data_IF_006039930642
#
_entry.id   IF_006039930642
#
_cell.length_a   1.000
_cell.length_b   1.000
_cell.length_c   1.000
_cell.angle_alpha   90.00
_cell.angle_beta   90.00
_cell.angle_gamma   90.00
#
_symmetry.space_group_name_H-M   'P 1'
#
loop_
_entity.id
_entity.type
_entity.pdbx_description
1 polymer ?
#
# COMPACT_ATOMS: atom_id res chain seq x y z
N UNK A 1 22.77 -15.23 21.37
CA UNK A 1 21.11 -15.48 21.39
C UNK A 1 20.95 -15.72 22.85
N UNK A 2 20.13 -15.58 23.39
CA UNK A 2 19.33 -16.03 24.60
C UNK A 2 18.46 -17.20 24.36
N UNK A 3 18.67 -18.06 25.37
CA UNK A 3 17.89 -19.45 25.27
C UNK A 3 16.63 -19.34 24.71
N UNK A 4 15.45 -19.64 24.63
CA UNK A 4 14.61 -19.78 24.59
C UNK A 4 13.92 -20.91 25.47
N UNK A 5 13.17 -20.30 26.38
CA UNK A 5 12.39 -21.44 27.26
C UNK A 5 11.49 -22.45 26.37
N UNK A 6 11.16 -23.89 26.96
CA UNK A 6 10.08 -24.85 26.00
C UNK A 6 8.70 -23.91 25.74
N UNK A 7 8.27 -23.51 24.60
CA UNK A 7 7.31 -23.35 24.36
C UNK A 7 6.91 -21.92 23.72
N UNK A 8 8.26 -21.37 24.21
CA UNK A 8 8.53 -19.54 24.15
C UNK A 8 8.60 -19.37 22.52
N UNK A 9 8.01 -18.83 21.66
CA UNK A 9 8.14 -18.21 20.73
C UNK A 9 8.59 -16.81 20.79
N UNK A 10 9.42 -16.34 19.98
CA UNK A 10 10.29 -15.03 20.05
C UNK A 10 10.24 -14.37 18.07
N UNK A 11 9.60 -13.17 18.10
CA UNK A 11 9.40 -12.65 16.99
C UNK A 11 11.17 -11.93 16.59
N UNK A 12 11.57 -11.97 15.65
CA UNK A 12 13.02 -11.49 15.34
C UNK A 12 12.35 -10.47 13.93
N UNK A 13 12.78 -9.29 13.60
CA UNK A 13 12.78 -7.88 12.86
C UNK A 13 13.92 -8.21 12.15
N UNK A 14 14.30 -8.24 10.94
CA UNK A 14 15.23 -7.81 10.28
C UNK A 14 14.91 -7.05 9.22
N UNK A 15 16.19 -5.60 9.32
CA UNK A 15 16.14 -4.90 7.53
C UNK A 15 16.96 -5.33 7.25
N UNK A 16 16.79 -5.60 5.94
CA UNK A 16 17.53 -6.06 4.84
C UNK A 16 17.67 -5.17 3.46
N UNK A 17 18.42 -4.41 3.17
CA UNK A 17 18.74 -3.66 1.83
C UNK A 17 18.97 -4.76 0.91
N UNK A 18 17.57 -4.24 -0.25
CA UNK A 18 18.25 -5.07 -2.24
C UNK A 18 18.76 -4.38 -2.47
N UNK A 19 19.94 -4.96 -3.10
CA UNK A 19 21.21 -4.13 -3.85
C UNK A 19 20.60 -4.31 -5.40
N UNK A 20 19.97 -4.94 -5.72
CA UNK A 20 19.19 -5.41 -7.20
C UNK A 20 17.85 -5.46 -7.27
N UNK A 21 17.40 -5.08 -8.76
CA UNK A 21 16.57 -5.61 -9.35
C UNK A 21 16.48 -7.03 -9.64
N UNK A 22 15.32 -8.06 -9.94
CA UNK A 22 15.15 -9.35 -10.31
C UNK A 22 14.76 -10.06 -8.67
N UNK A 23 15.26 -11.30 -8.98
CA UNK A 23 15.06 -12.22 -7.88
C UNK A 23 16.17 -12.42 -6.86
N UNK A 24 16.29 -11.89 -5.49
CA UNK A 24 16.78 -11.80 -4.47
C UNK A 24 16.79 -13.19 -3.58
N UNK A 25 17.19 -13.73 -3.32
CA UNK A 25 17.07 -14.75 -2.35
C UNK A 25 17.97 -15.03 -0.88
N UNK A 26 17.14 -14.91 -0.01
CA UNK A 26 17.66 -15.04 1.09
C UNK A 26 17.33 -16.40 1.51
N UNK A 27 18.88 -16.38 2.98
CA UNK A 27 18.68 -18.23 3.67
C UNK A 27 18.73 -17.43 5.06
N UNK A 28 17.56 -18.16 5.67
CA UNK A 28 17.97 -17.87 7.34
C UNK A 28 18.17 -19.07 7.92
N UNK A 29 19.29 -19.07 8.67
CA UNK A 29 19.95 -20.31 9.46
C UNK A 29 20.05 -20.01 10.83
N UNK A 30 19.82 -21.00 11.12
CA UNK A 30 19.95 -21.07 12.88
C UNK A 30 21.02 -21.61 13.30
N UNK A 31 22.11 -21.82 14.26
CA UNK A 31 22.87 -22.31 15.09
C UNK A 31 22.49 -24.02 15.19
N UNK A 32 23.26 -24.75 14.44
CA UNK A 32 22.92 -26.83 14.46
C UNK A 32 22.63 -27.15 16.00
N UNK A 33 21.64 -27.65 15.94
CA UNK A 33 21.54 -28.23 17.02
C UNK A 33 21.38 -30.07 16.62
N UNK A 34 20.19 -30.86 17.33
CA UNK A 34 20.08 -32.39 17.18
C UNK A 34 18.86 -32.40 15.70
N UNK A 35 18.29 -31.63 15.33
CA UNK A 35 17.81 -31.77 14.28
C UNK A 35 18.33 -30.57 13.19
N UNK A 36 18.88 -31.33 12.03
CA UNK A 36 19.63 -30.33 11.33
C UNK A 36 18.62 -29.97 9.90
N UNK A 37 17.43 -30.58 10.33
CA UNK A 37 16.57 -30.31 8.67
C UNK A 37 15.56 -29.11 9.06
N UNK A 38 15.33 -28.48 10.08
CA UNK A 38 14.87 -27.37 10.27
C UNK A 38 15.60 -26.30 10.68
N UNK A 39 16.85 -26.03 10.53
CA UNK A 39 17.53 -24.86 10.74
C UNK A 39 17.79 -23.93 10.21
N UNK A 40 16.94 -24.30 8.86
CA UNK A 40 17.42 -23.41 7.59
C UNK A 40 15.62 -23.26 7.42
N UNK A 41 15.31 -22.14 6.63
CA UNK A 41 14.45 -21.13 6.37
C UNK A 41 14.67 -20.34 5.16
N UNK A 42 14.27 -20.09 3.29
CA UNK A 42 14.73 -19.96 2.14
C UNK A 42 13.30 -18.68 2.06
N UNK A 43 13.45 -17.57 1.63
CA UNK A 43 12.97 -16.83 1.14
C UNK A 43 13.30 -15.89 -0.48
N UNK A 44 12.45 -16.20 -1.36
CA UNK A 44 12.85 -15.48 -2.74
C UNK A 44 11.99 -14.32 -2.91
N UNK A 45 12.50 -12.83 -3.35
CA UNK A 45 11.60 -11.93 -3.74
C UNK A 45 12.39 -11.28 -4.42
N UNK A 46 11.17 -11.12 -5.53
CA UNK A 46 11.32 -10.91 -6.70
C UNK A 46 11.09 -9.39 -6.72
N UNK A 47 12.45 -8.52 -7.15
CA UNK A 47 12.41 -6.93 -7.03
C UNK A 47 12.31 -6.40 -8.61
N UNK A 48 11.32 -5.64 -8.66
CA UNK A 48 11.06 -4.93 -9.71
C UNK A 48 11.78 -3.92 -10.57
N UNK A 49 12.26 -3.63 -11.86
CA UNK A 49 13.59 -2.88 -12.21
C UNK A 49 12.80 -1.34 -11.67
N UNK A 50 11.57 -1.11 -11.84
CA UNK A 50 10.51 0.28 -11.95
C UNK A 50 9.62 -0.26 -11.05
N UNK A 51 8.71 0.33 -10.78
CA UNK A 51 7.43 0.34 -9.67
C UNK A 51 6.64 1.34 -10.86
N UNK A 52 5.65 0.79 -11.32
CA UNK A 52 4.92 1.68 -11.92
C UNK A 52 3.43 2.36 -11.01
N UNK A 53 3.79 3.67 -11.27
CA UNK A 53 2.57 4.11 -9.76
C UNK A 53 1.63 5.01 -11.31
N UNK A 54 0.32 4.57 -10.81
CA UNK A 54 -0.92 5.28 -11.81
C UNK A 54 -1.61 6.13 -10.51
N UNK A 55 -1.42 7.04 -10.59
CA UNK A 55 -2.02 8.47 -10.09
C UNK A 55 -3.66 8.73 -11.15
N UNK A 56 -4.77 8.30 -9.95
CA UNK A 56 -6.14 8.79 -10.86
C UNK A 56 -6.76 9.77 -9.91
N UNK A 57 -7.22 10.42 -10.71
CA UNK A 57 -7.31 12.11 -10.13
C UNK A 57 -9.16 12.15 -10.04
N UNK A 58 -9.90 12.75 -8.91
CA UNK A 58 -11.14 13.13 -8.85
C UNK A 58 -11.10 14.70 -9.39
N UNK A 59 -10.15 15.31 -9.33
CA UNK A 59 -9.74 16.66 -10.23
C UNK A 59 -9.11 16.96 -10.67
N UNK A 60 -8.84 17.78 -11.78
CA UNK A 60 -7.40 18.22 -12.16
C UNK A 60 -6.68 18.41 -11.00
N UNK A 61 -5.09 17.77 -10.59
CA UNK A 61 -4.34 18.67 -9.62
C UNK A 61 -4.67 17.86 -8.55
N UNK A 62 -5.51 17.46 -8.12
CA UNK A 62 -5.65 16.52 -6.83
C UNK A 62 -4.56 15.52 -6.61
N UNK A 63 -3.73 14.98 -7.44
CA UNK A 63 -2.52 14.53 -6.97
C UNK A 63 -1.41 14.61 -7.51
N UNK A 64 -1.37 16.15 -7.94
CA UNK A 64 -0.26 17.47 -8.01
C UNK A 64 0.93 17.15 -6.70
N UNK A 65 0.50 16.90 -5.27
CA UNK A 65 1.55 16.76 -4.79
C UNK A 65 2.22 15.53 -4.55
N UNK A 66 1.40 14.38 -5.08
CA UNK A 66 1.75 13.27 -4.83
C UNK A 66 3.07 12.73 -6.48
N UNK A 67 2.12 13.53 -7.25
CA UNK A 67 2.85 13.27 -8.70
C UNK A 67 4.45 13.72 -8.41
N UNK A 68 4.67 15.12 -8.13
CA UNK A 68 5.99 15.90 -7.64
C UNK A 68 6.81 14.97 -6.15
N UNK A 69 6.47 14.33 -5.24
CA UNK A 69 6.69 13.78 -4.69
C UNK A 69 7.41 11.95 -5.56
N UNK A 70 6.91 12.14 -6.54
CA UNK A 70 7.46 10.60 -7.39
C UNK A 70 8.78 11.33 -8.08
N UNK A 71 8.73 12.54 -8.65
CA UNK A 71 9.80 13.13 -9.14
C UNK A 71 11.10 13.68 -8.78
N UNK A 72 11.08 13.41 -7.54
CA UNK A 72 11.80 14.24 -6.31
C UNK A 72 13.35 12.91 -6.39
N UNK A 73 13.83 13.35 -7.22
CA UNK A 73 15.06 12.20 -7.43
C UNK A 73 16.55 12.96 -5.95
N UNK A 74 15.64 12.95 -4.84
CA UNK A 74 16.55 13.20 -3.38
C UNK A 74 16.67 12.23 -2.93
N UNK A 75 17.56 11.13 -3.42
CA UNK A 75 18.52 10.14 -2.20
C UNK A 75 18.23 8.68 -2.51
N UNK A 76 18.38 8.65 -4.16
CA UNK A 76 18.59 6.93 -4.85
C UNK A 76 17.63 6.70 -5.19
N UNK A 77 16.24 6.67 -4.08
CA UNK A 77 15.02 6.14 -3.85
C UNK A 77 13.65 6.33 -5.38
N UNK A 78 14.57 7.63 -6.01
CA UNK A 78 13.01 7.96 -7.01
C UNK A 78 13.32 7.33 -8.34
N UNK A 79 14.78 6.68 -8.61
CA UNK A 79 15.14 6.09 -10.11
C UNK A 79 14.50 4.86 -10.78
N UNK A 80 13.98 4.20 -9.03
CA UNK A 80 12.84 3.01 -9.61
C UNK A 80 11.70 3.29 -9.70
N UNK A 81 10.87 4.43 -9.68
CA UNK A 81 9.29 4.73 -9.66
C UNK A 81 9.29 5.60 -11.51
N UNK A 82 8.34 4.86 -11.99
CA UNK A 82 7.47 5.75 -12.68
C UNK A 82 6.30 5.60 -12.57
N UNK A 83 5.49 7.38 -12.25
CA UNK A 83 4.43 7.83 -11.87
C UNK A 83 3.78 8.01 -13.59
N UNK A 84 2.14 7.61 -13.61
CA UNK A 84 1.23 8.46 -14.66
C UNK A 84 -0.05 8.81 -13.84
N UNK A 85 -0.30 9.81 -13.85
CA UNK A 85 -1.21 10.04 -13.76
C UNK A 85 -2.58 10.34 -15.02
N UNK A 86 -4.36 10.17 -14.45
CA UNK A 86 -4.82 10.08 -15.47
C UNK A 86 -6.53 10.15 -14.51
N UNK A 87 -7.39 11.17 -15.21
CA UNK A 87 -8.39 11.61 -14.29
C UNK A 87 -9.12 10.37 -14.25
N UNK A 88 -10.15 10.26 -13.34
CA UNK A 88 -10.53 9.03 -12.70
C UNK A 88 -11.55 8.91 -13.73
N UNK A 89 -12.79 10.54 -14.50
CA UNK A 89 -13.32 10.13 -15.94
C UNK A 89 -12.71 9.60 -16.88
N UNK A 90 -11.26 9.30 -17.52
CA UNK A 90 -10.45 9.48 -18.69
C UNK A 90 -9.76 7.37 -18.25
N UNK A 91 -9.71 6.98 -17.09
CA UNK A 91 -8.90 6.12 -16.42
C UNK A 91 -9.69 5.21 -17.41
N UNK A 92 -8.76 4.30 -17.36
CA UNK A 92 -8.86 2.75 -18.92
C UNK A 92 -8.36 1.81 -17.60
N UNK A 93 -9.32 0.41 -17.64
CA UNK A 93 -8.91 -0.66 -17.18
C UNK A 93 -7.53 -1.21 -17.72
N UNK A 94 -7.21 -1.30 -18.80
CA UNK A 94 -5.41 -1.42 -19.51
C UNK A 94 -4.69 -0.58 -18.52
N UNK A 95 -4.55 0.79 -18.11
CA UNK A 95 -3.78 1.10 -17.25
C UNK A 95 -4.21 0.72 -15.93
N UNK A 96 -4.96 0.56 -14.97
CA UNK A 96 -4.89 -0.32 -13.70
C UNK A 96 -4.13 -1.26 -13.81
N UNK A 97 -4.36 -2.00 -14.61
CA UNK A 97 -3.89 -3.46 -14.77
C UNK A 97 -1.92 -3.33 -15.30
N UNK A 98 -1.89 -2.62 -15.75
CA UNK A 98 -0.39 -1.97 -15.98
C UNK A 98 0.54 -1.45 -15.17
N UNK A 99 -0.08 -1.04 -13.75
CA UNK A 99 -0.19 -0.61 -12.53
C UNK A 99 0.40 -1.65 -11.39
N UNK A 100 1.79 -1.13 -10.68
CA UNK A 100 1.96 -1.98 -9.68
C UNK A 100 1.53 -1.37 -8.32
N UNK A 101 1.28 0.32 -8.47
CA UNK A 101 0.50 1.02 -7.68
C UNK A 101 -0.45 1.71 -8.03
N UNK A 102 -1.64 1.70 -7.44
CA UNK A 102 -2.26 2.89 -7.54
C UNK A 102 -3.06 3.72 -6.47
N UNK A 103 -2.56 4.74 -6.84
CA UNK A 103 -3.47 5.97 -6.00
C UNK A 103 -4.57 7.14 -6.13
N UNK A 104 -5.89 6.95 -5.66
CA UNK A 104 -6.97 7.21 -5.61
C UNK A 104 -6.63 8.73 -4.75
N UNK A 105 -6.56 9.81 -5.78
CA UNK A 105 -6.92 11.03 -5.60
C UNK A 105 -8.15 11.89 -5.24
N UNK A 106 -8.82 12.13 -4.24
CA UNK A 106 -10.26 12.94 -4.01
C UNK A 106 -10.76 11.98 -5.35
N UNK A 107 -11.09 10.98 -5.44
CA UNK A 107 -11.53 10.02 -6.26
C UNK A 107 -13.54 9.89 -5.83
N UNK A 108 -14.26 10.77 -5.98
CA UNK A 108 -15.51 11.10 -5.70
C UNK A 108 -16.46 10.04 -6.88
N UNK A 109 -15.80 9.50 -7.97
CA UNK A 109 -16.70 8.48 -8.61
C UNK A 109 -15.66 7.90 -9.83
N UNK A 110 -15.80 6.42 -10.01
CA UNK A 110 -15.24 5.38 -10.94
C UNK A 110 -16.22 4.27 -11.60
N UNK A 111 -15.56 4.17 -12.85
CA UNK A 111 -16.44 3.31 -13.25
C UNK A 111 -16.61 1.65 -13.00
N UNK A 112 -17.83 1.37 -12.80
CA UNK A 112 -17.85 -0.02 -12.14
C UNK A 112 -17.05 -1.30 -12.90
N UNK A 113 -16.66 -1.17 -14.15
CA UNK A 113 -15.83 -1.93 -14.42
C UNK A 113 -14.32 -1.48 -14.08
N UNK A 114 -13.99 -0.66 -13.81
CA UNK A 114 -12.96 -0.16 -13.22
C UNK A 114 -12.44 -0.40 -11.78
N UNK A 115 -13.73 -0.43 -11.13
CA UNK A 115 -13.47 -0.64 -9.85
C UNK A 115 -13.33 -2.37 -9.47
N UNK A 116 -14.29 -3.38 -10.50
CA UNK A 116 -13.76 -4.32 -10.66
C UNK A 116 -12.76 -4.43 -11.07
N UNK A 117 -11.73 -4.47 -11.76
CA UNK A 117 -10.34 -4.51 -12.30
C UNK A 117 -9.56 -4.09 -11.15
N UNK A 118 -10.13 -2.68 -10.23
CA UNK A 118 -9.18 -2.28 -9.23
C UNK A 118 -9.11 -3.49 -7.83
N UNK A 119 -9.84 -3.67 -7.61
CA UNK A 119 -10.41 -5.02 -6.45
C UNK A 119 -9.38 -6.56 -7.07
N UNK A 120 -9.63 -6.43 -8.14
CA UNK A 120 -8.98 -7.86 -8.78
C UNK A 120 -7.61 -7.67 -8.88
N UNK A 121 -7.16 -6.22 -8.89
CA UNK A 121 -5.79 -6.34 -9.07
C UNK A 121 -4.72 -6.53 -7.32
N UNK A 122 -5.59 -5.27 -6.49
CA UNK A 122 -5.48 -4.98 -5.31
C UNK A 122 -5.60 -6.22 -4.49
N UNK A 123 -6.48 -7.70 -5.07
CA UNK A 123 -6.10 -8.91 -4.46
C UNK A 123 -5.19 -9.61 -4.95
N UNK A 124 -4.70 -9.68 -5.80
CA UNK A 124 -3.14 -10.03 -6.47
C UNK A 124 -2.33 -9.34 -6.15
N UNK A 125 -1.62 -8.79 -5.18
CA UNK A 125 -1.15 -7.83 -4.47
C UNK A 125 -0.68 -6.25 -4.86
N UNK A 126 -1.37 -5.68 -5.84
CA UNK A 126 -1.08 -4.41 -6.10
C UNK A 126 -1.12 -3.60 -4.63
N UNK A 127 -0.19 -2.65 -4.51
CA UNK A 127 -0.77 -1.29 -3.83
C UNK A 127 -1.65 -0.58 -4.13
N UNK A 128 -2.67 -0.32 -3.15
CA UNK A 128 -3.18 0.66 -2.99
C UNK A 128 -3.29 1.86 -2.32
N UNK A 129 -2.97 3.11 -2.46
CA UNK A 129 -3.66 4.36 -1.68
C UNK A 129 -4.93 5.39 -1.93
N UNK A 130 -5.16 5.22 -0.86
CA UNK A 130 -6.32 6.23 -0.87
C UNK A 130 -6.63 7.72 -0.19
N UNK A 131 -6.21 8.86 -1.09
CA UNK A 131 -6.46 10.15 -0.27
C UNK A 131 -8.05 10.82 -0.78
N UNK A 132 -8.25 10.79 0.77
CA UNK A 132 -9.92 11.52 0.46
C UNK A 132 -10.29 13.00 0.20
N UNK A 133 -10.88 13.79 -0.25
CA UNK A 133 -10.58 14.65 -0.24
C UNK A 133 -12.13 15.46 0.29
N UNK A 134 -12.48 16.44 -1.38
CA UNK A 134 -13.22 16.92 -1.24
C UNK A 134 -14.85 16.20 -2.06
N UNK A 135 -14.55 15.69 -3.07
CA UNK A 135 -15.26 14.60 -3.83
C UNK A 135 -15.44 13.33 -3.34
N UNK A 136 -14.28 12.89 -2.62
CA UNK A 136 -14.64 11.24 -1.66
C UNK A 136 -15.34 11.71 -0.45
N UNK A 137 -17.03 11.64 -0.60
CA UNK A 137 -17.84 10.85 0.51
C UNK A 137 -17.67 9.89 1.40
N UNK A 138 -18.75 9.71 2.14
CA UNK A 138 -18.99 8.14 2.47
C UNK A 138 -19.26 6.84 1.56
N UNK A 139 -20.10 7.79 1.45
CA UNK A 139 -21.06 6.54 -0.47
C UNK A 139 -20.01 6.26 -1.52
N UNK A 140 -19.07 7.26 -1.50
CA UNK A 140 -17.87 6.90 -2.63
C UNK A 140 -16.77 6.36 -2.18
N UNK A 141 -16.72 5.98 -0.93
CA UNK A 141 -15.54 5.64 -0.41
C UNK A 141 -16.05 4.05 -0.27
N UNK A 142 -17.37 3.77 0.22
CA UNK A 142 -17.89 2.44 0.21
C UNK A 142 -18.33 1.90 -1.54
N UNK A 143 -18.71 3.00 -2.33
CA UNK A 143 -18.63 2.41 -3.24
C UNK A 143 -17.37 1.48 -3.94
N UNK A 144 -16.00 2.59 -3.93
CA UNK A 144 -15.29 2.46 -4.68
C UNK A 144 -14.14 1.38 -3.85
N UNK A 145 -13.66 1.36 -2.58
CA UNK A 145 -13.27 0.32 -1.62
C UNK A 145 -13.45 0.08 -0.48
N UNK A 146 -14.76 -0.21 -0.28
CA UNK A 146 -15.70 -1.14 0.75
C UNK A 146 -15.41 -2.27 0.59
N UNK A 147 -15.55 -3.06 -0.61
CA UNK A 147 -14.78 -4.33 -1.20
C UNK A 147 -13.88 -5.00 -0.82
N UNK A 148 -13.22 -3.91 -0.85
CA UNK A 148 -11.17 -4.39 -0.23
C UNK A 148 -11.00 -4.03 1.48
N UNK A 149 -11.61 -3.32 2.05
CA UNK A 149 -11.51 -2.63 3.32
C UNK A 149 -12.87 -2.45 3.88
N UNK A 150 -12.90 -3.26 4.86
CA UNK A 150 -14.32 -3.00 5.69
C UNK A 150 -13.89 -2.26 6.81
N UNK A 151 -14.59 -0.86 6.34
CA UNK A 151 -14.38 1.00 7.38
C UNK A 151 -15.60 1.16 7.25
N UNK A 152 -15.72 1.70 8.39
CA UNK A 152 -17.01 2.65 8.83
C UNK A 152 -16.59 4.08 8.12
N UNK A 153 -17.17 4.60 7.66
CA UNK A 153 -17.09 5.97 7.11
C UNK A 153 -17.89 7.01 8.22
N UNK A 154 -17.63 7.42 9.21
CA UNK A 154 -18.30 8.37 10.17
C UNK A 154 -18.33 9.98 8.78
N UNK A 155 -19.05 10.63 9.90
CA UNK A 155 -18.93 12.28 9.20
C UNK A 155 -17.48 12.63 8.58
N UNK A 156 -17.37 13.08 7.50
CA UNK A 156 -16.14 14.09 6.91
C UNK A 156 -16.23 15.27 7.89
N UNK A 157 -14.81 15.80 8.76
CA UNK A 157 -15.12 16.80 9.76
C UNK A 157 -14.11 17.49 8.84
N UNK A 158 -14.67 19.33 8.78
CA UNK A 158 -13.99 19.98 8.22
C UNK A 158 -13.01 20.97 9.04
N UNK A 159 -12.22 21.43 9.47
CA UNK A 159 -10.86 22.51 10.03
C UNK A 159 -11.78 23.36 10.43
N UNK A 160 -13.03 23.87 9.34
CA UNK A 160 -13.61 25.12 10.15
C UNK A 160 -14.30 24.69 11.80
N UNK A 161 -14.56 23.46 11.56
CA UNK A 161 -15.32 22.52 13.06
C UNK A 161 -14.85 22.76 14.43
N UNK A 162 -13.58 23.13 14.21
CA UNK A 162 -12.40 23.71 15.40
C UNK A 162 -12.33 22.63 16.46
N UNK A 163 -12.36 21.63 16.04
CA UNK A 163 -12.00 20.83 16.77
C UNK A 163 -10.55 19.92 16.51
N UNK A 164 -10.41 19.59 17.62
CA UNK A 164 -9.13 18.77 17.46
C UNK A 164 -9.12 17.26 16.58
N UNK A 165 -8.71 16.95 15.51
CA UNK A 165 -8.50 16.36 14.39
C UNK A 165 -7.97 15.23 14.87
N UNK A 166 -8.49 13.91 15.34
CA UNK A 166 -8.10 12.64 15.74
C UNK A 166 -7.90 11.43 14.64
N UNK A 167 -6.90 10.90 14.33
CA UNK A 167 -7.56 9.74 13.06
C UNK A 167 -6.87 8.69 14.26
N UNK A 168 -8.68 8.18 14.79
CA UNK A 168 -8.55 7.05 15.50
C UNK A 168 -8.49 5.45 15.08
N UNK A 169 -7.83 4.90 15.20
CA UNK A 169 -7.71 3.49 14.51
C UNK A 169 -8.42 2.43 15.46
N UNK A 170 -9.31 1.49 14.74
CA UNK A 170 -10.03 0.83 15.38
C UNK A 170 -9.18 -0.37 15.77
N UNK A 171 -9.47 -0.83 16.83
CA UNK A 171 -8.83 -2.05 17.67
C UNK A 171 -9.15 -3.13 16.52
N UNK A 172 -10.12 -3.32 15.96
CA UNK A 172 -10.53 -4.63 14.96
C UNK A 172 -9.45 -4.09 13.93
N UNK A 173 -9.06 -2.95 13.38
CA UNK A 173 -7.36 -3.23 12.22
C UNK A 173 -6.36 -3.55 12.55
N UNK A 174 -6.14 -3.97 14.11
CA UNK A 174 -4.28 -4.66 14.42
C UNK A 174 -5.09 -6.25 14.10
N UNK A 175 -5.60 -6.61 13.14
CA UNK A 175 -5.81 -8.45 12.77
C UNK A 175 -5.53 -7.95 11.30
N UNK A 176 -5.28 -6.59 10.69
CA UNK A 176 -4.65 -6.33 9.47
C UNK A 176 -3.23 -6.14 9.49
N UNK A 177 -2.63 -5.70 10.44
CA UNK A 177 -1.14 -5.25 10.50
C UNK A 177 -0.68 -4.10 10.40
N UNK A 178 -2.00 -3.12 10.33
CA UNK A 178 -1.64 -1.27 9.94
C UNK A 178 -1.03 -0.85 10.79
N UNK A 179 0.18 -0.76 11.10
CA UNK A 179 0.82 0.15 11.57
C UNK A 179 0.86 1.76 11.19
N UNK A 180 -0.15 2.36 11.82
CA UNK A 180 0.03 3.91 11.08
C UNK A 180 1.04 4.63 12.11
N UNK A 181 2.48 4.99 11.66
CA UNK A 181 3.08 6.07 12.80
C UNK A 181 3.19 6.97 11.75
N UNK A 182 2.41 8.19 12.50
CA UNK A 182 2.69 9.25 12.23
C UNK A 182 4.00 10.33 12.95
#
# INVERSE_FOLDING_TARGET
VSSLQPKEERLLRFGVQLESSGPNKFQLSLESDNLEDDNSAYLAIDVPDKLKVLIVEGSPGAGRYLELATQLERSGYAEGLICTVSLASLVSAEQIEKNDVIVLADVGDLDEENIKILDEKVRNGAGLLVYAGVNMDAFSAEQIIGRLVTMDWEKRVSPEDGGDHQIRVSPQSDQLGLELRL
#
